data_IF_698379044857
#
_entry.id   IF_698379044857
#
_cell.length_a   1.000
_cell.length_b   1.000
_cell.length_c   1.000
_cell.angle_alpha   90.00
_cell.angle_beta   90.00
_cell.angle_gamma   90.00
#
_symmetry.space_group_name_H-M   'P 1'
#
loop_
_entity.id
_entity.type
_entity.pdbx_description
1 polymer ?
#
# COMPACT_ATOMS: atom_id res chain seq x y z
N UNK A 1 19.30 1.25 19.87
CA UNK A 1 18.95 0.63 18.53
C UNK A 1 17.35 1.32 18.78
N UNK A 2 17.06 2.13 17.00
CA UNK A 2 15.87 2.36 16.91
C UNK A 2 15.09 1.32 16.78
N UNK A 3 13.44 1.47 17.04
CA UNK A 3 13.16 0.72 16.91
C UNK A 3 12.03 0.57 15.32
N UNK A 4 11.48 -0.13 14.36
CA UNK A 4 10.89 -0.13 13.78
C UNK A 4 9.70 -0.91 14.00
N UNK A 5 8.48 -0.57 14.00
CA UNK A 5 7.23 -1.43 14.31
C UNK A 5 6.84 -1.75 12.82
N UNK A 6 6.93 -2.78 12.29
CA UNK A 6 5.99 -3.21 10.89
C UNK A 6 4.84 -3.97 11.53
N UNK A 7 3.75 -3.46 10.57
CA UNK A 7 2.68 -3.74 10.61
C UNK A 7 1.90 -4.65 8.99
N UNK A 8 1.78 -4.92 9.09
CA UNK A 8 1.26 -5.80 7.58
C UNK A 8 0.64 -7.19 8.05
N UNK A 9 -0.85 -7.70 7.22
CA UNK A 9 -1.44 -9.03 7.56
C UNK A 9 -0.66 -10.35 6.90
N UNK A 10 0.48 -9.95 5.92
CA UNK A 10 0.58 -10.76 5.11
C UNK A 10 2.61 -11.38 5.80
N UNK A 11 2.22 -13.10 5.87
CA UNK A 11 3.69 -13.39 6.63
C UNK A 11 4.42 -13.47 5.45
N UNK A 12 4.22 -13.68 4.29
CA UNK A 12 5.36 -13.59 3.33
C UNK A 12 6.00 -12.27 3.57
N UNK A 13 5.25 -10.99 3.63
CA UNK A 13 5.76 -9.71 3.61
C UNK A 13 6.78 -9.82 4.95
N UNK A 14 6.18 -9.90 6.15
CA UNK A 14 7.14 -10.59 7.11
C UNK A 14 8.43 -11.46 7.39
N UNK A 15 8.54 -12.44 6.16
CA UNK A 15 9.41 -12.92 5.70
C UNK A 15 10.46 -11.74 4.83
N UNK A 16 9.84 -11.34 4.30
CA UNK A 16 10.83 -10.50 3.32
C UNK A 16 11.52 -9.12 3.76
N UNK A 17 10.41 -8.66 4.94
CA UNK A 17 11.61 -7.74 6.09
C UNK A 17 12.50 -8.33 6.42
N UNK A 18 12.45 -9.40 7.03
CA UNK A 18 13.32 -10.27 7.60
C UNK A 18 14.47 -10.65 7.33
N UNK A 19 14.62 -11.44 6.23
CA UNK A 19 14.99 -11.90 5.62
C UNK A 19 16.37 -10.88 4.43
N UNK A 20 15.46 -10.40 3.74
CA UNK A 20 15.96 -9.49 2.57
C UNK A 20 16.33 -7.40 3.03
N UNK A 21 15.21 -7.21 4.41
CA UNK A 21 15.47 -5.71 4.35
C UNK A 21 16.54 -5.09 5.73
N UNK A 22 15.84 -6.48 7.29
CA UNK A 22 16.42 -6.50 8.18
C UNK A 22 17.59 -6.16 8.38
N UNK A 23 18.66 -7.34 7.52
CA UNK A 23 20.09 -7.92 7.52
C UNK A 23 20.83 -6.64 6.50
N UNK A 24 20.13 -5.76 5.97
CA UNK A 24 20.85 -4.34 5.50
C UNK A 24 21.24 -3.53 6.83
N UNK A 25 21.09 -3.76 7.77
CA UNK A 25 21.30 -2.41 8.53
C UNK A 25 21.36 -3.11 10.44
N UNK A 26 22.06 -2.51 10.77
CA UNK A 26 22.42 -2.90 12.22
C UNK A 26 21.70 -1.90 13.27
N UNK A 27 21.86 -0.85 12.76
CA UNK A 27 20.88 0.41 13.68
C UNK A 27 19.65 0.21 14.01
N UNK A 28 18.50 -0.78 13.10
CA UNK A 28 17.38 -0.57 13.77
C UNK A 28 16.94 -1.78 14.13
N UNK A 29 16.09 -2.10 14.82
CA UNK A 29 15.18 -3.36 15.45
C UNK A 29 13.89 -3.51 14.42
N UNK A 30 13.85 -4.64 13.81
CA UNK A 30 12.27 -4.37 13.95
C UNK A 30 11.96 -5.27 14.39
N UNK A 31 10.29 -4.67 14.68
CA UNK A 31 9.15 -5.81 15.98
C UNK A 31 7.93 -5.70 14.73
N UNK A 32 7.38 -7.14 14.42
CA UNK A 32 6.89 -7.77 13.65
C UNK A 32 5.58 -7.81 14.09
N UNK A 33 4.31 -7.47 13.52
CA UNK A 33 2.98 -7.68 14.19
C UNK A 33 1.65 -7.75 12.74
N UNK A 34 1.08 -8.08 12.98
CA UNK A 34 -0.09 -8.43 12.37
C UNK A 34 -1.38 -7.23 12.49
N UNK A 35 -1.26 -6.88 13.78
CA UNK A 35 -2.47 -5.45 13.79
C UNK A 35 -1.75 -4.44 15.01
N UNK A 36 -2.05 -3.83 15.08
CA UNK A 36 -2.19 -2.40 16.09
C UNK A 36 -2.02 -3.14 17.36
N UNK A 37 -3.03 -3.85 17.99
CA UNK A 37 -2.70 -4.15 18.80
C UNK A 37 -2.11 -5.06 18.87
N UNK A 38 -2.00 -6.22 18.50
CA UNK A 38 0.08 -7.30 18.35
C UNK A 38 0.91 -5.86 18.46
N UNK A 39 1.14 -5.46 17.54
CA UNK A 39 2.18 -4.55 17.72
C UNK A 39 2.24 -3.81 19.03
N UNK A 40 1.18 -3.35 19.54
CA UNK A 40 1.24 -2.60 21.03
C UNK A 40 1.89 -3.48 21.86
N UNK A 41 1.54 -4.46 22.31
CA UNK A 41 1.81 -6.10 22.83
C UNK A 41 3.15 -6.40 22.86
N UNK A 42 3.83 -6.35 21.44
CA UNK A 42 5.17 -7.04 21.48
C UNK A 42 6.28 -5.35 21.92
N UNK A 43 5.90 -4.37 21.32
CA UNK A 43 6.54 -3.60 22.06
C UNK A 43 6.52 -3.35 23.65
N UNK A 44 5.69 -3.78 24.42
CA UNK A 44 5.83 -3.51 25.79
C UNK A 44 6.27 -2.81 26.30
N UNK A 45 5.39 -1.48 25.99
CA UNK A 45 5.76 -0.47 26.71
C UNK A 45 7.35 0.43 26.18
N UNK A 46 8.00 -0.15 24.91
CA UNK A 46 9.13 0.49 24.17
C UNK A 46 8.20 1.33 23.32
N UNK A 47 9.31 2.60 23.26
CA UNK A 47 8.59 3.69 22.21
C UNK A 47 9.25 3.41 20.88
N UNK A 48 8.44 2.82 19.37
CA UNK A 48 9.01 2.57 18.70
C UNK A 48 9.23 4.32 17.68
N UNK A 49 10.63 4.02 16.89
CA UNK A 49 11.03 5.07 15.97
C UNK A 49 10.59 5.77 14.86
N UNK A 50 9.76 4.42 14.73
CA UNK A 50 8.85 4.79 13.34
C UNK A 50 8.05 3.26 13.16
N UNK A 51 6.68 3.66 12.63
CA UNK A 51 5.70 2.80 12.18
C UNK A 51 5.92 2.64 10.39
N UNK A 52 6.27 1.39 10.28
CA UNK A 52 6.16 0.85 8.80
C UNK A 52 4.49 0.08 8.72
N UNK A 53 3.97 0.77 7.76
CA UNK A 53 2.41 0.04 7.74
C UNK A 53 2.18 -0.71 6.73
N UNK A 54 1.39 -1.72 6.15
CA UNK A 54 1.18 -2.18 4.91
C UNK A 54 -0.57 -1.09 4.71
N UNK A 55 -0.71 -0.61 3.53
CA UNK A 55 -2.39 -0.44 3.63
C UNK A 55 -3.79 -0.98 2.99
N UNK A 56 -3.19 -2.33 2.29
CA UNK A 56 -4.16 -3.16 1.75
C UNK A 56 -4.05 -4.45 3.11
N UNK A 57 -5.39 -5.23 3.72
CA UNK A 57 -5.47 -5.92 4.35
C UNK A 57 -6.58 -7.23 4.58
N UNK A 58 -6.30 -7.91 5.24
CA UNK A 58 -7.89 -8.75 5.32
C UNK A 58 -8.83 -7.91 5.96
N UNK A 59 -9.76 -7.79 5.48
CA UNK A 59 -11.60 -7.87 6.27
C UNK A 59 -11.73 -8.92 7.02
N UNK A 60 -11.41 -9.04 8.28
CA UNK A 60 -11.85 -10.27 9.28
C UNK A 60 -12.87 -10.34 9.41
N UNK A 61 -14.26 -9.15 8.83
CA UNK A 61 -15.42 -9.95 8.86
C UNK A 61 -15.90 -10.62 7.78
N UNK A 62 -15.25 -11.03 6.62
CA UNK A 62 -14.96 -11.84 5.80
C UNK A 62 -15.23 -13.01 5.57
N UNK A 63 -16.00 -13.49 6.38
CA UNK A 63 -15.69 -15.03 6.49
C UNK A 63 -15.21 -15.97 5.37
N UNK A 64 -15.68 -15.79 4.19
CA UNK A 64 -16.06 -16.35 2.78
C UNK A 64 -15.22 -15.49 1.75
N UNK A 65 -14.21 -15.69 1.25
CA UNK A 65 -13.59 -15.18 0.12
C UNK A 65 -13.54 -15.33 -0.78
N UNK A 66 -14.50 -14.74 -1.67
CA UNK A 66 -14.61 -15.68 -3.58
C UNK A 66 -13.38 -15.13 -3.69
N UNK A 67 -12.98 -16.12 -4.51
CA UNK A 67 -11.80 -15.66 -5.38
C UNK A 67 -12.60 -15.54 -6.80
N UNK A 68 -12.62 -14.56 -7.35
CA UNK A 68 -12.97 -14.32 -8.65
C UNK A 68 -12.33 -15.40 -10.20
N UNK A 69 -13.27 -16.27 -10.37
CA UNK A 69 -12.67 -17.28 -11.69
C UNK A 69 -12.49 -16.33 -12.61
N UNK A 70 -11.18 -16.94 -13.46
CA UNK A 70 -10.33 -16.36 -14.50
C UNK A 70 -11.37 -16.02 -15.74
N UNK A 71 -12.51 -16.75 -16.05
CA UNK A 71 -13.47 -17.05 -17.20
C UNK A 71 -14.44 -15.22 -16.88
N UNK A 72 -14.83 -15.13 -15.43
CA UNK A 72 -15.36 -14.30 -15.18
C UNK A 72 -14.77 -12.96 -14.91
N UNK A 73 -13.01 -12.90 -14.56
CA UNK A 73 -12.29 -11.55 -14.89
C UNK A 73 -12.27 -11.12 -16.36
N UNK A 74 -11.80 -12.07 -17.08
CA UNK A 74 -11.60 -11.95 -18.67
C UNK A 74 -12.83 -11.56 -19.17
N UNK A 75 -14.15 -12.21 -18.92
CA UNK A 75 -15.53 -11.26 -18.95
C UNK A 75 -15.32 -9.30 -19.07
N UNK A 76 -15.26 -9.66 -17.75
CA UNK A 76 -15.22 -7.82 -16.79
C UNK A 76 -14.34 -7.43 -17.90
N UNK A 77 -12.58 -7.83 -17.96
CA UNK A 77 -12.12 -6.98 -18.86
C UNK A 77 -12.44 -6.72 -20.12
N UNK A 78 -13.48 -7.51 -20.97
CA UNK A 78 -13.78 -7.39 -22.13
C UNK A 78 -15.04 -6.60 -22.33
N UNK A 79 -15.71 -6.15 -20.98
CA UNK A 79 -16.64 -5.29 -20.38
C UNK A 79 -16.06 -4.00 -20.66
N UNK A 80 -15.16 -3.18 -20.34
CA UNK A 80 -13.74 -2.34 -20.07
C UNK A 80 -13.59 -1.28 -21.21
N UNK A 81 -13.61 -0.18 -21.72
CA UNK A 81 -13.22 0.15 -22.99
C UNK A 81 -12.40 -0.25 -22.84
N UNK A 82 -11.87 0.22 -24.28
CA UNK A 82 -10.61 -0.12 -24.94
C UNK A 82 -9.87 0.92 -25.02
N UNK A 83 -8.55 0.91 -25.23
CA UNK A 83 -7.60 2.06 -25.65
C UNK A 83 -8.13 2.33 -26.94
N UNK A 84 -8.79 1.68 -27.93
CA UNK A 84 -9.65 2.28 -29.31
C UNK A 84 -10.72 3.05 -29.18
N UNK A 85 -10.89 3.48 -27.65
CA UNK A 85 -12.46 3.90 -27.70
C UNK A 85 -11.62 5.54 -27.54
N UNK A 86 -10.76 5.53 -26.92
CA UNK A 86 -10.14 7.18 -26.77
C UNK A 86 -10.28 8.11 -28.26
N UNK A 87 -9.68 6.97 -29.00
CA UNK A 87 -9.35 7.63 -30.12
C UNK A 87 -10.64 7.65 -31.26
N UNK A 88 -11.51 6.53 -31.00
CA UNK A 88 -12.87 6.75 -31.77
C UNK A 88 -13.44 8.20 -31.73
N UNK A 89 -13.90 8.14 -33.52
CA UNK A 89 -14.53 9.61 -33.76
C UNK A 89 -14.09 10.66 -32.69
N UNK A 90 -12.95 10.85 -32.30
CA UNK A 90 -12.69 11.86 -31.81
C UNK A 90 -12.28 13.57 -32.82
N UNK A 91 -12.18 13.05 -33.60
CA UNK A 91 -11.53 14.22 -34.57
C UNK A 91 -12.70 14.71 -35.38
N UNK A 92 -13.62 14.29 -34.86
CA UNK A 92 -15.17 14.25 -35.59
C UNK A 92 -16.41 15.28 -34.33
N UNK A 93 -15.31 14.97 -33.23
CA UNK A 93 -16.35 15.56 -32.10
C UNK A 93 -16.36 17.17 -32.42
N UNK A 94 -17.62 17.51 -31.68
CA UNK A 94 -18.44 18.77 -31.65
C UNK A 94 -17.88 19.61 -30.89
N UNK A 95 -16.88 19.94 -30.29
CA UNK A 95 -16.66 20.51 -28.86
C UNK A 95 -14.94 20.58 -28.63
N UNK A 96 -14.82 20.74 -27.55
CA UNK A 96 -12.92 20.97 -27.21
C UNK A 96 -12.77 19.01 -27.17
N UNK A 97 -12.07 18.80 -28.39
CA UNK A 97 -11.79 17.29 -28.77
C UNK A 97 -10.32 16.64 -27.23
N UNK A 98 -9.60 18.04 -26.41
CA UNK A 98 -8.82 17.48 -25.66
C UNK A 98 -9.32 17.26 -24.37
N UNK A 99 -10.61 18.15 -24.23
CA UNK A 99 -11.12 17.41 -22.77
C UNK A 99 -12.05 16.02 -23.12
N UNK A 100 -12.24 15.82 -24.56
CA UNK A 100 -13.56 14.55 -24.62
C UNK A 100 -12.07 13.42 -24.17
N UNK A 101 -10.87 13.58 -24.90
CA UNK A 101 -10.10 12.61 -25.07
C UNK A 101 -9.74 12.18 -23.14
N UNK A 102 -9.13 13.31 -22.78
CA UNK A 102 -9.29 13.34 -21.33
C UNK A 102 -10.38 12.41 -20.73
N UNK A 103 -11.74 13.08 -20.74
CA UNK A 103 -12.70 12.36 -20.36
C UNK A 103 -12.98 10.80 -20.63
N UNK A 104 -12.69 10.43 -21.80
CA UNK A 104 -12.26 8.90 -22.28
C UNK A 104 -11.57 8.23 -21.60
N UNK A 105 -9.90 8.45 -21.53
CA UNK A 105 -8.98 8.06 -20.61
C UNK A 105 -9.31 7.56 -19.27
N UNK A 106 -9.51 8.95 -18.42
CA UNK A 106 -10.36 8.96 -17.30
C UNK A 106 -11.38 7.86 -16.91
N UNK A 107 -12.08 7.53 -17.76
CA UNK A 107 -13.13 6.29 -17.60
C UNK A 107 -12.61 5.23 -17.97
N UNK A 108 -11.41 5.03 -18.77
CA UNK A 108 -10.86 3.84 -18.88
C UNK A 108 -10.46 3.32 -17.55
N UNK A 109 -9.26 4.63 -16.69
CA UNK A 109 -8.50 3.66 -15.67
C UNK A 109 -9.91 3.77 -14.40
N UNK A 110 -10.61 4.60 -14.35
CA UNK A 110 -11.84 4.51 -13.49
C UNK A 110 -12.30 2.95 -13.66
N UNK A 111 -13.01 2.56 -14.66
CA UNK A 111 -13.38 1.43 -14.77
C UNK A 111 -12.54 0.28 -14.34
N UNK A 112 -11.12 0.31 -14.63
CA UNK A 112 -10.30 -0.73 -14.08
C UNK A 112 -10.18 -0.49 -12.71
N UNK A 113 -9.38 0.91 -11.87
CA UNK A 113 -9.98 1.00 -10.98
C UNK A 113 -11.16 -0.03 -9.98
N UNK A 114 -12.53 0.81 -10.39
CA UNK A 114 -13.55 0.02 -9.70
C UNK A 114 -13.60 -1.72 -9.92
N UNK A 115 -12.66 -2.04 -11.04
CA UNK A 115 -12.65 -3.39 -11.57
C UNK A 115 -12.26 -4.33 -10.22
N UNK A 116 -10.71 -3.66 -10.17
CA UNK A 116 -9.67 -4.29 -8.88
C UNK A 116 -10.06 -4.11 -7.52
N UNK A 117 -10.69 -2.87 -7.28
CA UNK A 117 -11.44 -2.68 -6.06
C UNK A 117 -12.21 -3.95 -5.48
N UNK A 118 -13.27 -3.86 -6.42
CA UNK A 118 -14.41 -5.00 -6.46
C UNK A 118 -14.01 -6.57 -6.61
N UNK A 119 -12.53 -6.67 -7.05
CA UNK A 119 -11.84 -8.36 -7.12
C UNK A 119 -11.28 -8.37 -5.52
N UNK A 120 -10.73 -7.30 -4.72
CA UNK A 120 -9.92 -7.01 -3.92
C UNK A 120 -10.95 -7.16 -2.74
N UNK A 121 -12.32 -6.77 -2.75
CA UNK A 121 -13.16 -6.72 -1.82
C UNK A 121 -13.84 -8.16 -1.62
N UNK A 122 -13.96 -8.45 -2.46
CA UNK A 122 -14.71 -10.11 -2.81
C UNK A 122 -13.49 -11.25 -2.12
N UNK A 123 -12.56 -10.95 -2.01
CA UNK A 123 -11.55 -11.71 -1.18
C UNK A 123 -11.52 -11.10 0.33
N UNK A 124 -11.64 -10.40 0.32
CA UNK A 124 -11.56 -9.74 1.83
C UNK A 124 -10.41 -8.64 1.77
N UNK A 125 -9.75 -8.22 0.96
CA UNK A 125 -8.51 -7.26 0.83
C UNK A 125 -9.47 -5.88 0.65
N UNK A 126 -8.56 -5.32 1.48
CA UNK A 126 -9.08 -2.99 1.43
C UNK A 126 -8.79 -2.40 2.65
N UNK A 127 -8.10 -1.71 1.83
CA UNK A 127 -7.52 -0.16 2.46
C UNK A 127 -7.99 -0.19 3.95
N UNK A 128 -9.18 -0.18 4.52
CA UNK A 128 -9.49 0.21 5.57
C UNK A 128 -8.69 -0.38 6.84
N UNK A 129 -7.91 -1.50 6.62
CA UNK A 129 -7.10 -2.30 7.35
C UNK A 129 -5.52 -1.43 7.92
N UNK A 130 -5.30 -0.58 6.96
CA UNK A 130 -3.72 0.05 7.21
C UNK A 130 -4.16 1.65 7.73
N UNK A 131 -5.42 1.81 6.84
CA UNK A 131 -5.81 3.07 7.72
C UNK A 131 -6.14 3.38 9.08
N UNK A 132 -6.88 1.90 9.60
CA UNK A 132 -7.34 1.95 11.13
C UNK A 132 -6.00 1.69 12.09
N UNK A 133 -4.99 0.99 10.86
CA UNK A 133 -3.84 0.99 11.95
C UNK A 133 -3.26 2.57 12.18
N UNK A 134 -3.13 2.91 10.96
CA UNK A 134 -2.57 4.81 10.92
C UNK A 134 -3.40 5.62 12.41
N UNK A 135 -4.20 4.88 12.27
CA UNK A 135 -5.64 5.66 13.55
C UNK A 135 -5.08 5.64 14.95
N UNK A 136 -5.09 4.57 14.95
CA UNK A 136 -4.35 3.79 16.24
C UNK A 136 -2.63 4.07 16.57
N UNK A 137 -2.17 4.20 15.35
CA UNK A 137 -0.87 5.09 15.83
C UNK A 137 -1.02 6.41 16.13
N UNK A 138 -1.84 6.86 15.64
CA UNK A 138 -1.91 8.64 15.83
C UNK A 138 -2.70 8.75 17.33
N UNK A 139 -3.50 8.03 17.72
CA UNK A 139 -3.92 8.18 19.49
C UNK A 139 -3.07 7.93 20.32
N UNK A 140 -2.03 6.70 20.20
CA UNK A 140 -0.91 6.30 21.05
C UNK A 140 0.59 6.59 20.60
N UNK A 141 0.39 6.94 19.65
CA UNK A 141 2.02 7.48 19.33
C UNK A 141 1.79 8.65 18.30
N UNK A 142 1.33 10.05 18.31
CA UNK A 142 1.20 11.14 18.27
C UNK A 142 2.06 11.50 17.43
N UNK A 143 3.44 11.65 17.68
CA UNK A 143 4.56 12.71 17.38
C UNK A 143 5.61 11.10 16.67
N UNK A 144 5.29 9.97 17.04
CA UNK A 144 5.87 9.06 16.00
C UNK A 144 5.96 8.98 14.39
N UNK A 145 6.44 9.07 13.56
CA UNK A 145 6.66 9.09 11.78
C UNK A 145 5.69 7.64 11.86
N UNK A 146 4.77 6.87 10.87
CA UNK A 146 3.97 6.68 10.18
C UNK A 146 3.77 6.64 8.69
N UNK A 147 4.61 5.37 8.18
CA UNK A 147 4.49 5.42 7.15
C UNK A 147 3.88 4.36 6.37
N UNK A 148 3.10 4.19 5.15
CA UNK A 148 2.75 3.02 3.98
C UNK A 148 4.36 2.64 3.61
N UNK A 149 4.22 1.63 3.36
CA UNK A 149 4.80 0.78 2.54
C UNK A 149 3.90 -0.76 2.44
N UNK A 150 3.36 -0.18 1.15
CA UNK A 150 2.60 -1.40 0.48
C UNK A 150 2.42 -1.80 -1.07
N UNK A 151 2.32 -2.76 -1.61
CA UNK A 151 2.08 -2.64 -2.88
C UNK A 151 1.32 -2.30 -4.04
N UNK A 152 0.35 -2.09 -3.25
CA UNK A 152 -0.94 -1.83 -4.08
C UNK A 152 -1.28 -0.06 -3.64
N UNK A 153 -1.13 0.84 -4.08
CA UNK A 153 -1.24 2.02 -4.17
C UNK A 153 -1.95 2.17 -4.99
N UNK A 154 -2.81 3.24 -5.29
CA UNK A 154 -4.26 3.78 -6.31
C UNK A 154 -4.44 5.66 -5.39
N UNK A 155 -4.07 6.06 -6.82
CA UNK A 155 -4.62 7.70 -6.49
C UNK A 155 -5.27 8.32 -5.69
N UNK A 156 -6.53 7.44 -5.29
CA UNK A 156 -7.52 7.90 -4.13
C UNK A 156 -6.74 7.22 -2.70
N UNK A 157 -5.86 6.23 -3.08
CA UNK A 157 -5.35 5.44 -1.58
C UNK A 157 -4.16 7.24 -1.25
N UNK A 158 -3.67 7.21 -2.06
CA UNK A 158 -2.29 8.47 -1.82
C UNK A 158 -3.20 9.78 -0.83
N UNK A 159 -4.70 9.75 -1.18
CA UNK A 159 -5.37 11.01 -0.80
C UNK A 159 -5.99 10.76 0.75
N UNK A 160 -6.56 9.66 0.23
CA UNK A 160 -6.64 9.06 2.18
C UNK A 160 -5.86 8.68 3.23
N UNK A 161 -4.56 8.53 2.34
CA UNK A 161 -3.06 8.31 3.42
C UNK A 161 -2.81 9.62 3.77
N UNK A 162 -2.80 10.80 3.09
CA UNK A 162 -2.42 12.07 3.17
C UNK A 162 -3.25 12.65 4.17
N UNK A 163 -4.71 12.68 4.01
CA UNK A 163 -5.93 12.76 4.76
C UNK A 163 -5.63 12.29 6.03
N UNK A 164 -5.09 10.70 6.82
CA UNK A 164 -5.28 10.62 7.52
C UNK A 164 -3.73 11.03 8.36
N UNK A 165 -3.21 11.80 7.93
CA UNK A 165 -1.98 12.28 8.35
C UNK A 165 -0.72 10.97 8.28
N UNK A 166 -0.43 10.08 7.14
CA UNK A 166 0.79 9.50 6.77
C UNK A 166 2.12 10.53 6.36
N UNK A 167 3.38 10.06 7.09
CA UNK A 167 4.17 10.73 7.07
C UNK A 167 5.24 10.75 5.66
N UNK A 168 4.69 9.72 4.93
CA UNK A 168 5.00 9.02 3.88
C UNK A 168 4.48 8.05 3.19
N UNK A 169 5.02 7.45 1.82
CA UNK A 169 4.65 6.26 1.45
C UNK A 169 6.02 5.72 0.80
N UNK A 170 5.69 4.53 0.82
CA UNK A 170 6.66 3.55 -0.27
C UNK A 170 5.90 2.59 -0.83
N UNK A 171 6.53 2.02 -2.02
CA UNK A 171 6.11 0.79 -3.07
C UNK A 171 6.86 0.22 -2.52
N UNK A 172 6.16 -1.33 -2.42
CA UNK A 172 6.97 -2.88 -1.93
C UNK A 172 7.18 -3.06 -3.31
N UNK A 173 8.30 -3.57 -3.58
CA UNK A 173 8.90 -4.14 -4.76
C UNK A 173 7.83 -5.34 -5.51
N UNK A 174 7.95 -6.06 -6.67
CA UNK A 174 6.70 -6.66 -7.12
C UNK A 174 7.82 -7.52 -8.03
N UNK A 175 7.95 -8.78 -8.11
CA UNK A 175 8.34 -9.42 -9.33
C UNK A 175 7.06 -10.47 -9.81
N UNK A 176 7.58 -10.98 -11.09
CA UNK A 176 6.67 -12.16 -11.31
C UNK A 176 6.18 -13.48 -10.20
N UNK A 177 7.64 -13.75 -9.64
CA UNK A 177 6.72 -14.79 -8.52
C UNK A 177 7.39 -14.15 -7.36
N UNK A 178 7.35 -14.76 -6.50
CA UNK A 178 7.92 -14.74 -4.41
C UNK A 178 9.19 -14.54 -4.97
N UNK A 179 10.47 -15.47 -5.84
CA UNK A 179 11.62 -15.47 -5.66
C UNK A 179 12.41 -14.12 -6.48
N UNK A 180 11.71 -13.79 -7.52
CA UNK A 180 11.96 -12.45 -7.92
C UNK A 180 11.46 -11.44 -7.18
N UNK A 181 10.75 -11.44 -6.50
CA UNK A 181 10.23 -10.25 -5.16
C UNK A 181 11.25 -10.07 -4.40
N UNK A 182 11.53 -11.13 -3.74
CA UNK A 182 12.47 -11.77 -2.72
C UNK A 182 13.63 -10.66 -3.38
N UNK A 183 14.20 -10.80 -4.48
CA UNK A 183 15.83 -10.71 -5.23
C UNK A 183 15.31 -9.07 -5.19
N UNK A 184 14.15 -8.77 -6.15
CA UNK A 184 14.23 -6.92 -5.70
C UNK A 184 13.98 -6.24 -4.67
N UNK A 185 13.23 -6.99 -3.45
CA UNK A 185 13.28 -6.34 -2.23
C UNK A 185 14.96 -6.45 -1.49
N UNK A 186 15.37 -7.26 -1.67
CA UNK A 186 16.66 -7.41 -1.37
C UNK A 186 17.31 -6.21 -1.94
N UNK A 187 17.62 -6.01 -3.29
CA UNK A 187 18.37 -5.17 -4.15
C UNK A 187 17.73 -3.64 -3.64
N UNK A 188 16.65 -3.67 -3.49
CA UNK A 188 15.77 -2.08 -2.88
C UNK A 188 16.17 -1.60 -1.38
N UNK A 189 16.53 -2.65 -0.57
CA UNK A 189 16.57 -2.30 0.90
C UNK A 189 17.73 -0.99 1.24
N UNK A 190 18.84 -1.49 0.58
CA UNK A 190 19.72 -0.42 1.32
C UNK A 190 18.82 1.17 0.94
N UNK A 191 18.63 1.39 -0.13
CA UNK A 191 17.53 2.19 -0.35
C UNK A 191 16.74 3.04 0.59
N UNK A 192 15.52 1.68 0.68
CA UNK A 192 14.88 1.77 1.39
C UNK A 192 15.07 2.64 2.94
N UNK A 193 16.44 1.60 3.41
CA UNK A 193 16.95 1.99 4.61
C UNK A 193 17.53 3.39 5.16
N UNK A 194 18.05 3.71 4.11
CA UNK A 194 18.49 4.84 3.99
C UNK A 194 17.54 6.46 4.27
N UNK A 195 16.47 5.87 3.50
CA UNK A 195 14.94 6.43 3.44
C UNK A 195 14.47 6.87 4.60
N UNK A 196 14.21 5.78 5.50
CA UNK A 196 13.88 5.43 6.33
C UNK A 196 14.59 6.11 8.07
N UNK A 197 15.70 6.51 7.23
CA UNK A 197 16.33 7.01 8.80
C UNK A 197 15.96 8.30 8.63
N UNK A 198 15.46 9.01 7.56
CA UNK A 198 15.59 10.51 7.10
C UNK A 198 14.20 11.13 7.85
N UNK A 199 12.81 9.91 8.06
CA UNK A 199 12.44 10.56 8.86
C UNK A 199 12.59 10.44 10.77
N UNK A 200 13.62 9.41 11.08
CA UNK A 200 13.67 8.84 12.12
C UNK A 200 14.99 9.89 12.66
N UNK A 201 15.51 10.63 11.84
CA UNK A 201 16.47 11.37 12.13
C UNK A 201 16.05 13.33 12.21
N UNK A 202 15.12 13.23 11.50
CA UNK A 202 14.44 14.96 11.17
C UNK A 202 13.19 14.69 13.00
N UNK A 203 13.53 15.21 13.45
CA UNK A 203 12.67 15.46 14.83
C UNK A 203 11.88 16.25 14.04
N UNK A 204 10.39 16.30 13.93
CA UNK A 204 9.50 17.16 13.65
C UNK A 204 9.73 18.15 14.63
N UNK A 205 10.20 19.70 14.39
CA UNK A 205 9.68 20.74 14.90
C UNK A 205 8.81 20.92 14.74
N UNK A 206 7.72 20.72 15.92
CA UNK A 206 6.55 21.50 16.11
C UNK A 206 6.08 22.63 15.40
N UNK A 207 5.63 22.41 14.32
CA UNK A 207 4.69 24.26 13.97
C UNK A 207 3.83 24.60 15.09
#
# INVERSE_FOLDING_TARGET
MSIICFIDDSPFEHDLVRNDIAPCTEEFEFVYAYTFDEAKSLLNSRIPSLFLLDLWGQDESITDPYITPRAELEKKIKDLPSLDYIYKDIAEFEGDSCNEYLRRLFSIVDGWRTMFEEVCARIGQNRKYGISNLLQVRIYYPDIPAIFYTRKSLINDAVAMFRAKSNGLFIKPTGSDDKETSLLTKKYAPQLISELKKFITTKVIPS
#
